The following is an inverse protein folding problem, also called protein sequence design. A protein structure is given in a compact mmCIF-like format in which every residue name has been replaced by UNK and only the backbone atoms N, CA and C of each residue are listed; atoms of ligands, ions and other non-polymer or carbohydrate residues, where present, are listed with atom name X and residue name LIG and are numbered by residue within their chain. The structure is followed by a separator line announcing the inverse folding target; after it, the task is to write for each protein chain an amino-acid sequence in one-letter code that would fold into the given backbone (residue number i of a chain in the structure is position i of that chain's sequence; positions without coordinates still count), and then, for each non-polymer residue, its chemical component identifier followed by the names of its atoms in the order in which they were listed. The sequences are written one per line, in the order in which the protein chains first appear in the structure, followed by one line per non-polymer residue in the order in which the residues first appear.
data_IF_839239265997
#
_entry.id   IF_839239265997
#
_cell.length_a   1.000
_cell.length_b   1.000
_cell.length_c   1.000
_cell.angle_alpha   90.00
_cell.angle_beta   90.00
_cell.angle_gamma   90.00
#
_symmetry.space_group_name_H-M   'P 1'
#
loop_
_entity.id
_entity.type
_entity.pdbx_description
1 polymer ?
#
# COMPACT_ATOMS: atom_id res chain seq x y z
N UNK A 1 26.05 -8.04 13.23
CA UNK A 1 25.84 -7.96 14.37
C UNK A 1 24.62 -9.02 14.22
N UNK A 2 24.40 -9.30 15.78
CA UNK A 2 22.97 -10.30 16.18
C UNK A 2 21.86 -9.50 16.62
N UNK A 3 21.67 -8.09 16.31
CA UNK A 3 20.46 -7.79 16.39
C UNK A 3 18.92 -7.88 15.07
N UNK A 4 18.44 -8.10 15.23
CA UNK A 4 17.16 -7.80 14.50
C UNK A 4 17.18 -6.80 13.96
N UNK A 5 16.48 -6.75 12.50
CA UNK A 5 16.04 -5.28 11.95
C UNK A 5 15.26 -4.44 12.70
N UNK A 6 15.54 -3.36 12.98
CA UNK A 6 14.92 -2.22 14.07
C UNK A 6 13.27 -2.17 13.30
N UNK A 7 12.24 -2.35 13.83
CA UNK A 7 10.46 -2.04 13.82
C UNK A 7 10.96 -0.47 14.18
N UNK A 8 9.98 0.54 12.89
CA UNK A 8 9.77 1.60 13.24
C UNK A 8 8.30 1.88 13.12
N UNK A 9 7.84 2.72 13.80
CA UNK A 9 6.43 3.24 13.12
C UNK A 9 6.19 5.14 12.86
N UNK A 10 5.91 5.29 11.78
CA UNK A 10 5.92 6.26 11.23
C UNK A 10 4.21 6.77 10.98
N UNK A 11 3.67 7.50 12.16
CA UNK A 11 2.38 8.21 11.42
C UNK A 11 2.60 9.87 11.13
N UNK A 12 1.37 10.15 10.47
CA UNK A 12 1.68 11.97 10.37
C UNK A 12 -0.57 12.00 10.20
N UNK A 13 -0.52 13.37 10.59
CA UNK A 13 -2.23 13.95 10.63
C UNK A 13 -2.25 15.00 9.89
N UNK A 14 -2.39 14.94 8.31
CA UNK A 14 -2.25 16.06 7.87
C UNK A 14 -3.49 17.15 8.22
N UNK A 15 -2.97 18.49 7.54
CA UNK A 15 -4.03 19.55 8.05
C UNK A 15 -5.29 19.22 7.36
N UNK A 16 -5.78 18.47 6.38
CA UNK A 16 -6.86 18.07 5.97
C UNK A 16 -7.83 16.58 6.63
N UNK A 17 -7.31 16.30 7.97
CA UNK A 17 -7.50 15.20 8.82
C UNK A 17 -6.93 13.65 8.35
N UNK A 18 -6.68 13.75 7.23
CA UNK A 18 -5.92 12.52 6.43
C UNK A 18 -5.04 11.53 7.61
N UNK A 19 -4.93 10.41 7.93
CA UNK A 19 -3.65 9.89 8.41
C UNK A 19 -2.97 9.42 7.27
N UNK A 20 -1.57 9.61 7.78
CA UNK A 20 -0.80 9.05 6.95
C UNK A 20 0.38 8.04 7.04
N UNK A 21 0.51 7.02 6.58
CA UNK A 21 1.39 5.88 7.50
C UNK A 21 2.44 5.55 6.77
N UNK A 22 3.57 4.73 7.35
CA UNK A 22 4.42 3.80 6.82
C UNK A 22 3.90 2.53 7.25
N UNK A 23 4.06 1.62 6.46
CA UNK A 23 3.96 0.15 6.99
C UNK A 23 4.58 -0.62 6.10
N UNK A 24 4.69 -1.91 6.42
CA UNK A 24 5.23 -2.90 5.85
C UNK A 24 7.13 -2.96 5.55
N UNK A 25 7.69 -2.28 6.18
CA UNK A 25 9.16 -2.04 6.39
C UNK A 25 9.51 -3.06 6.04
N UNK A 26 10.21 -3.49 5.16
CA UNK A 26 11.38 -4.68 3.93
C UNK A 26 12.47 -3.99 3.99
N UNK A 27 13.61 -5.00 5.25
CA UNK A 27 14.75 -4.65 5.21
C UNK A 27 15.23 -5.74 4.13
N UNK A 28 16.44 -5.05 3.74
CA UNK A 28 16.84 -5.96 2.33
C UNK A 28 15.92 -6.33 1.67
N UNK A 29 14.81 -5.83 0.96
CA UNK A 29 14.00 -5.68 0.27
C UNK A 29 14.08 -5.50 -1.04
N UNK A 30 12.70 -5.70 -2.15
CA UNK A 30 12.39 -5.18 -3.32
C UNK A 30 11.24 -4.69 -3.65
N UNK A 31 11.33 -3.53 -4.55
CA UNK A 31 9.98 -2.92 -5.06
C UNK A 31 9.55 -4.06 -6.48
N UNK A 32 8.04 -4.71 -6.31
CA UNK A 32 7.94 -6.18 -7.37
C UNK A 32 6.81 -5.40 -8.30
N UNK A 33 6.29 -5.45 -9.48
CA UNK A 33 5.48 -5.40 -9.98
C UNK A 33 4.34 -6.46 -9.89
N UNK A 34 3.24 -6.21 -9.25
CA UNK A 34 1.89 -6.89 -8.64
C UNK A 34 0.77 -7.11 -9.32
N UNK A 35 1.37 -6.83 -11.37
CA UNK A 35 -0.09 -6.80 -11.90
C UNK A 35 -0.91 -8.31 -11.66
N UNK A 36 -1.87 -8.28 -11.73
CA UNK A 36 -2.77 -9.58 -12.16
C UNK A 36 -3.73 -9.70 -13.68
N UNK A 37 -3.74 -8.17 -13.83
CA UNK A 37 -4.87 -7.79 -15.09
C UNK A 37 -3.83 -6.71 -16.30
N UNK A 38 -4.86 -7.13 -17.18
CA UNK A 38 -4.14 -5.74 -18.47
C UNK A 38 -4.19 -4.47 -18.19
N UNK A 39 -3.39 -3.93 -18.33
CA UNK A 39 -3.74 -2.38 -18.11
C UNK A 39 -3.64 -1.45 -16.90
N UNK A 40 -3.43 -2.31 -15.56
CA UNK A 40 -3.15 -1.80 -14.51
C UNK A 40 -1.65 -2.29 -13.75
N UNK A 41 -1.12 -1.44 -13.04
CA UNK A 41 0.02 -1.41 -12.77
C UNK A 41 0.54 -0.72 -11.13
N UNK A 42 -0.06 -2.10 -10.34
CA UNK A 42 0.10 -2.25 -8.54
C UNK A 42 1.96 -2.46 -8.81
N UNK A 43 2.11 -1.70 -7.62
CA UNK A 43 3.55 -2.15 -6.84
C UNK A 43 3.58 -2.92 -5.62
N UNK A 44 4.12 -3.96 -4.96
CA UNK A 44 4.56 -4.06 -3.54
C UNK A 44 6.00 -4.38 -3.08
N UNK A 45 6.29 -4.06 -2.00
CA UNK A 45 7.45 -4.44 -1.59
C UNK A 45 7.55 -5.40 -1.20
N UNK A 46 8.54 -6.04 -1.12
CA UNK A 46 8.94 -7.48 -0.30
C UNK A 46 10.07 -7.31 -0.02
N UNK A 47 10.71 -8.73 0.99
CA UNK A 47 12.13 -9.07 1.06
C UNK A 47 12.00 -10.80 0.95
N UNK A 48 13.19 -11.18 0.12
CA UNK A 48 13.70 -12.21 0.51
C UNK A 48 14.64 -13.00 1.67
N UNK A 49 14.32 -14.20 2.17
CA UNK A 49 14.35 -14.38 3.74
C UNK A 49 15.85 -14.32 3.54
N UNK A 50 16.62 -14.21 3.22
CA UNK A 50 18.20 -13.57 3.48
C UNK A 50 18.37 -11.95 3.87
N UNK A 51 17.42 -11.26 3.65
CA UNK A 51 17.30 -9.53 3.89
C UNK A 51 18.27 -9.13 3.82
N UNK A 52 19.12 -9.03 2.68
CA UNK A 52 20.66 -8.55 2.25
C UNK A 52 20.46 -7.79 0.51
N UNK A 53 19.83 -7.32 0.36
CA UNK A 53 19.86 -6.80 -0.84
C UNK A 53 20.93 -5.23 -0.79
N UNK A 54 20.50 -5.04 0.29
CA UNK A 54 21.20 -3.79 0.68
C UNK A 54 20.11 -2.55 0.76
N UNK A 55 19.25 -2.73 0.21
CA UNK A 55 18.24 -1.77 0.37
C UNK A 55 17.06 -2.23 0.78
N UNK A 56 15.55 -0.95 1.52
CA UNK A 56 14.82 -0.93 2.18
C UNK A 56 14.08 -0.62 1.55
N UNK A 57 12.38 -0.81 1.46
CA UNK A 57 11.22 -0.49 1.30
C UNK A 57 10.55 -0.16 2.36
N UNK A 58 9.00 0.19 2.26
CA UNK A 58 8.06 0.56 2.83
C UNK A 58 7.19 1.01 2.40
N UNK A 59 5.54 0.37 2.49
CA UNK A 59 5.04 1.34 1.95
C UNK A 59 4.16 2.51 2.73
N UNK A 60 4.30 3.80 1.81
CA UNK A 60 3.62 4.77 2.52
C UNK A 60 2.32 5.01 1.67
N UNK A 61 1.23 5.12 3.24
CA UNK A 61 0.05 5.04 2.42
C UNK A 61 -0.96 6.37 3.10
N UNK A 62 -1.75 6.82 2.88
CA UNK A 62 -2.73 7.17 2.98
C UNK A 62 -3.99 7.00 3.10
N UNK A 63 -5.21 7.29 4.59
CA UNK A 63 -6.40 7.03 4.58
C UNK A 63 -7.49 7.42 3.33
N UNK A 64 -8.04 6.62 2.55
CA UNK A 64 -8.90 6.97 1.83
C UNK A 64 -10.30 6.63 2.03
N UNK A 65 -11.83 7.36 1.99
CA UNK A 65 -13.13 7.53 2.33
C UNK A 65 -14.00 7.25 0.90
N UNK A 66 -15.04 7.27 1.61
CA UNK A 66 -16.45 7.17 0.41
C UNK A 66 -16.14 8.82 0.26
N UNK A 67 -15.43 10.03 0.63
CA UNK A 67 -15.55 11.32 0.33
C UNK A 67 -14.29 11.24 -0.73
N UNK A 68 -13.45 10.01 -1.19
CA UNK A 68 -12.25 9.74 -2.30
C UNK A 68 -13.08 9.53 -3.47
N UNK A 69 -13.68 8.64 -3.65
CA UNK A 69 -14.73 7.88 -4.48
C UNK A 69 -15.91 7.70 -4.39
N UNK A 70 -16.77 8.61 -3.90
CA UNK A 70 -17.92 8.12 -3.85
C UNK A 70 -18.70 6.90 -2.73
N UNK A 71 -20.47 7.06 -2.04
CA UNK A 71 -20.63 5.93 -1.78
C UNK A 71 -21.89 5.52 -2.17
N UNK A 72 -21.88 5.92 -3.53
CA UNK A 72 -23.31 5.51 -4.43
C UNK A 72 -23.47 4.13 -4.95
N UNK A 73 -21.98 3.36 -4.92
CA UNK A 73 -21.70 1.99 -5.41
C UNK A 73 -20.98 1.28 -4.33
N UNK A 74 -21.04 0.37 -3.90
CA UNK A 74 -20.39 -1.00 -2.99
C UNK A 74 -19.31 -0.76 -3.97
N UNK A 75 -18.73 -1.22 -5.07
CA UNK A 75 -17.57 -0.83 -5.89
C UNK A 75 -16.55 -0.10 -6.21
N UNK A 76 -17.40 1.26 -5.36
CA UNK A 76 -16.36 2.52 -6.37
C UNK A 76 -15.38 2.33 -5.61
N UNK A 77 -15.15 1.80 -4.41
CA UNK A 77 -13.37 1.60 -4.19
C UNK A 77 -13.03 0.89 -4.64
N UNK A 78 -13.31 -0.19 -5.25
CA UNK A 78 -12.40 -0.91 -6.26
C UNK A 78 -12.41 -0.07 -7.55
N UNK A 79 -13.16 0.55 -8.28
CA UNK A 79 -13.26 1.20 -9.51
C UNK A 79 -12.18 2.36 -9.00
N UNK A 80 -11.82 3.21 -7.68
CA UNK A 80 -10.81 3.64 -7.44
C UNK A 80 -9.61 3.08 -7.45
N UNK A 81 -9.62 1.89 -7.34
CA UNK A 81 -7.84 1.40 -7.53
C UNK A 81 -7.62 1.10 -8.31
N UNK A 82 -8.29 0.11 -9.54
CA UNK A 82 -8.13 0.15 -10.80
C UNK A 82 -7.74 1.04 -12.33
N UNK A 83 -8.71 2.51 -11.09
CA UNK A 83 -8.18 3.94 -11.81
C UNK A 83 -6.82 4.58 -11.65
N UNK A 84 -6.66 4.17 -10.16
CA UNK A 84 -4.79 4.38 -10.15
C UNK A 84 -4.20 3.57 -10.63
N UNK A 85 -4.28 1.99 -10.77
CA UNK A 85 -3.81 1.10 -11.07
C UNK A 85 -3.27 1.76 -12.77
N UNK A 86 -4.65 1.69 -13.66
CA UNK A 86 -4.35 2.32 -15.08
C UNK A 86 -3.23 3.33 -15.28
N UNK A 87 -3.84 4.60 -14.51
CA UNK A 87 -2.45 5.89 -14.23
C UNK A 87 -0.93 5.75 -14.12
N UNK A 88 -1.54 4.27 -13.14
CA UNK A 88 -0.35 4.25 -12.78
C UNK A 88 1.10 3.21 -14.10
N UNK A 89 -0.44 2.15 -14.72
CA UNK A 89 0.23 1.88 -16.13
C UNK A 89 0.80 2.73 -16.97
N UNK A 90 0.22 3.72 -17.29
CA UNK A 90 -0.11 4.60 -18.57
C UNK A 90 1.24 5.27 -18.03
N UNK A 91 1.52 6.05 -16.93
CA UNK A 91 2.80 6.60 -16.51
C UNK A 91 3.61 5.99 -16.75
N UNK A 92 3.66 4.73 -16.57
CA UNK A 92 4.69 3.84 -16.67
C UNK A 92 5.58 3.57 -18.07
N UNK A 93 4.71 3.86 -18.93
CA UNK A 93 4.75 3.40 -20.67
C UNK A 93 4.51 2.80 -20.74
N UNK A 94 2.67 1.91 -20.33
CA UNK A 94 1.93 1.46 -20.69
C UNK A 94 2.42 -0.23 -20.98
N UNK A 95 3.80 -0.54 -20.30
CA UNK A 95 4.51 -1.68 -21.12
C UNK A 95 4.90 -2.38 -19.85
N UNK A 96 4.23 -2.26 -18.53
CA UNK A 96 4.40 -2.99 -17.07
C UNK A 96 5.87 -2.33 -16.32
N UNK A 97 5.93 -1.26 -16.92
CA UNK A 97 7.51 -0.85 -16.22
C UNK A 97 6.60 0.21 -15.11
N UNK A 98 7.05 0.19 -13.59
CA UNK A 98 6.63 0.70 -12.38
C UNK A 98 7.39 1.98 -12.39
N UNK A 99 6.42 3.51 -12.55
CA UNK A 99 6.23 4.68 -12.65
C UNK A 99 7.44 4.66 -11.38
N UNK A 100 7.70 5.66 -11.33
CA UNK A 100 9.06 5.74 -10.11
C UNK A 100 9.56 7.37 -10.81
N UNK A 101 9.72 8.08 -9.44
CA UNK A 101 10.27 9.36 -9.23
C UNK A 101 11.12 9.45 -7.67
N UNK A 102 12.22 10.57 -7.82
CA UNK A 102 13.15 10.56 -6.95
C UNK A 102 12.19 11.41 -5.87
N UNK A 103 12.31 10.90 -4.35
CA UNK A 103 11.70 11.15 -3.07
C UNK A 103 11.30 13.08 -3.18
N UNK A 104 12.62 13.80 -2.98
CA UNK A 104 12.73 14.99 -2.61
C UNK A 104 12.19 15.55 -4.24
N UNK A 105 12.83 14.96 -5.34
CA UNK A 105 11.80 15.25 -6.73
C UNK A 105 10.51 15.87 -6.62
N UNK A 106 9.99 14.34 -5.87
CA UNK A 106 8.09 14.63 -5.59
C UNK A 106 7.68 15.65 -4.52
N UNK A 107 8.72 16.02 -3.50
CA UNK A 107 8.27 16.30 -2.47
C UNK A 107 8.53 18.27 -3.05
N UNK A 108 9.36 18.36 -4.01
CA UNK A 108 10.01 19.91 -4.55
C UNK A 108 9.20 20.59 -5.66
N UNK A 109 8.35 19.21 -6.11
CA UNK A 109 7.63 19.07 -7.91
C UNK A 109 8.88 19.82 -9.05
N UNK A 110 9.95 18.70 -8.69
CA UNK A 110 11.14 18.70 -9.52
C UNK A 110 11.64 17.80 -10.22
N UNK A 111 12.35 17.34 -11.41
CA UNK A 111 12.55 16.29 -12.15
C UNK A 111 13.75 15.81 -11.66
N UNK A 112 14.14 15.17 -10.76
CA UNK A 112 15.16 14.65 -10.08
C UNK A 112 15.78 13.25 -10.44
N UNK A 113 16.77 13.41 -11.02
CA UNK A 113 17.41 11.83 -11.07
C UNK A 113 16.74 10.84 -10.15
N UNK A 114 16.88 9.79 -10.42
CA UNK A 114 16.48 8.43 -9.96
C UNK A 114 18.12 7.70 -9.35
N UNK A 115 18.03 7.79 -8.06
CA UNK A 115 19.12 6.99 -7.60
C UNK A 115 19.45 5.46 -8.45
N UNK A 116 20.71 5.32 -8.58
CA UNK A 116 21.14 4.13 -9.82
C UNK A 116 21.23 3.11 -8.54
N UNK A 117 19.74 2.37 -7.65
CA UNK A 117 20.16 1.09 -6.88
C UNK A 117 19.73 0.10 -7.61
N UNK A 118 19.94 -1.68 -7.39
CA UNK A 118 19.05 -2.67 -7.32
C UNK A 118 17.99 -2.48 -6.89
N UNK A 119 17.95 -2.19 -5.95
CA UNK A 119 16.55 -2.43 -5.33
C UNK A 119 15.17 -2.06 -6.67
N UNK A 120 14.84 -3.14 -7.83
CA UNK A 120 14.08 -2.45 -8.80
C UNK A 120 13.23 -3.58 -9.07
N UNK A 121 11.75 -3.28 -9.20
CA UNK A 121 11.00 -3.85 -10.11
C UNK A 121 11.95 -4.61 -10.96
N UNK A 122 12.01 -5.54 -12.61
CA UNK A 122 12.31 -6.09 -13.12
C UNK A 122 12.40 -4.85 -14.58
N UNK A 123 11.47 -3.55 -14.42
CA UNK A 123 11.24 -2.57 -15.43
C UNK A 123 10.63 -1.50 -14.39
N UNK A 124 11.72 -0.24 -14.46
CA UNK A 124 11.29 1.22 -13.68
C UNK A 124 11.12 2.16 -14.79
N UNK A 125 10.13 2.77 -15.02
CA UNK A 125 10.14 3.89 -15.74
C UNK A 125 10.34 5.05 -15.40
N UNK A 126 11.14 5.92 -15.26
CA UNK A 126 11.16 7.47 -14.35
C UNK A 126 9.76 8.55 -14.97
N UNK A 127 9.02 8.32 -13.90
CA UNK A 127 7.99 9.55 -14.51
C UNK A 127 7.55 10.17 -13.23
N UNK A 128 7.09 11.37 -13.94
CA UNK A 128 6.65 12.41 -12.27
C UNK A 128 5.34 11.54 -12.14
N UNK A 129 5.16 10.87 -10.70
CA UNK A 129 4.27 10.69 -10.31
C UNK A 129 2.91 11.41 -9.72
N UNK A 130 3.11 13.02 -10.07
CA UNK A 130 1.74 13.79 -9.84
C UNK A 130 0.34 13.18 -10.74
N UNK A 131 -0.45 13.33 -10.56
CA UNK A 131 -1.83 12.90 -10.85
C UNK A 131 -2.11 11.16 -11.22
N UNK A 132 -1.11 10.74 -10.39
CA UNK A 132 -1.19 9.25 -10.37
C UNK A 132 -2.91 8.91 -9.20
N UNK A 133 -2.83 9.77 -8.17
CA UNK A 133 -3.53 9.94 -6.76
C UNK A 133 -4.25 11.05 -7.25
N UNK A 134 -5.80 11.05 -6.60
CA UNK A 134 -6.16 11.96 -6.79
C UNK A 134 -5.45 13.18 -5.67
N UNK A 135 -5.75 14.55 -6.51
CA UNK A 135 -4.85 15.61 -6.33
C UNK A 135 -4.79 15.72 -4.26
N UNK A 136 -5.69 15.76 -3.84
CA UNK A 136 -5.95 15.79 -2.24
C UNK A 136 -5.56 15.00 -1.66
N UNK A 137 -4.73 13.80 -2.15
CA UNK A 137 -4.27 12.42 -1.21
C UNK A 137 -2.93 12.71 -1.28
N UNK A 138 -2.39 13.32 -2.75
CA UNK A 138 -0.83 13.92 -3.46
C UNK A 138 -0.24 14.82 -2.17
N UNK A 139 -1.26 15.70 -1.82
CA UNK A 139 -1.10 16.87 -0.95
C UNK A 139 -0.70 16.25 0.86
N UNK A 140 -1.46 15.48 0.88
CA UNK A 140 -1.57 15.14 2.64
C UNK A 140 -0.63 14.06 2.41
N UNK A 141 0.26 13.27 1.53
CA UNK A 141 1.01 12.18 1.29
C UNK A 141 2.20 12.95 1.47
N UNK A 142 2.31 14.35 0.69
CA UNK A 142 3.92 15.29 0.51
C UNK A 142 4.34 15.89 2.01
N UNK A 143 2.69 16.26 2.58
CA UNK A 143 2.85 16.75 3.73
C UNK A 143 3.22 15.27 5.24
N UNK A 144 3.03 14.56 5.07
CA UNK A 144 3.33 13.15 5.65
C UNK A 144 4.54 12.56 5.92
N UNK A 145 5.38 12.92 4.46
CA UNK A 145 6.63 12.70 3.88
C UNK A 145 7.39 13.62 4.75
N UNK A 146 6.69 14.73 4.57
CA UNK A 146 8.08 15.92 5.53
C UNK A 146 8.01 15.79 6.97
N UNK A 147 6.87 15.14 7.56
CA UNK A 147 6.46 14.71 8.96
C UNK A 147 7.17 13.72 9.62
N UNK A 148 7.26 12.52 8.52
CA UNK A 148 8.41 11.90 9.04
C UNK A 148 9.83 12.07 8.83
N UNK A 149 10.26 12.50 7.84
CA UNK A 149 11.77 12.94 7.82
C UNK A 149 11.62 13.94 9.40
N UNK A 150 10.94 14.83 9.94
CA UNK A 150 11.17 15.40 11.01
C UNK A 150 10.86 14.52 12.58
N UNK A 151 10.71 13.09 12.04
CA UNK A 151 10.25 11.92 13.31
C UNK A 151 11.83 11.18 13.45
N UNK A 152 11.85 11.26 12.09
CA UNK A 152 13.12 10.37 11.71
C UNK A 152 14.00 10.60 10.74
N UNK A 153 15.38 10.74 11.60
CA UNK A 153 16.24 11.67 10.74
C UNK A 153 17.16 10.49 9.84
N UNK A 154 17.46 11.31 8.69
CA UNK A 154 17.55 10.54 7.00
C UNK A 154 16.62 9.71 6.40
N UNK A 155 15.41 10.17 7.07
CA UNK A 155 14.09 9.58 6.00
C UNK A 155 14.42 10.61 5.18
N UNK A 156 14.39 11.44 5.15
CA UNK A 156 14.27 12.60 3.47
C UNK A 156 15.75 12.65 3.16
N UNK A 157 16.14 11.78 2.20
CA UNK A 157 17.47 11.59 1.26
C UNK A 157 17.28 12.09 0.39
N UNK A 158 17.87 12.39 -1.02
CA UNK A 158 18.36 12.10 -2.41
C UNK A 158 18.43 10.88 -3.16
N UNK A 159 18.76 10.10 -2.25
CA UNK A 159 18.73 8.64 -2.61
C UNK A 159 17.29 7.78 -2.95
N UNK A 160 16.42 8.35 -1.83
CA UNK A 160 15.05 8.27 -1.78
C UNK A 160 14.57 7.83 -3.21
N UNK A 161 13.80 6.79 -3.41
CA UNK A 161 12.99 6.49 -4.72
C UNK A 161 11.34 6.51 -4.29
N UNK A 162 10.78 6.79 -5.09
CA UNK A 162 9.12 6.14 -5.07
C UNK A 162 8.48 5.90 -6.26
N UNK A 163 7.91 4.49 -5.98
CA UNK A 163 7.00 3.97 -6.44
C UNK A 163 5.70 4.16 -6.60
N UNK A 164 4.78 4.14 -7.82
CA UNK A 164 3.49 3.99 -7.94
C UNK A 164 2.69 3.35 -8.65
N UNK A 165 2.01 2.30 -8.30
CA UNK A 165 0.83 2.67 -7.15
C UNK A 165 1.05 1.10 -6.10
N UNK A 166 1.23 1.27 -4.91
CA UNK A 166 0.53 0.37 -4.54
C UNK A 166 -1.21 0.64 -3.61
N UNK A 167 -1.69 0.06 -4.42
CA UNK A 167 -3.56 0.25 -4.27
C UNK A 167 -3.70 -0.62 -3.48
N UNK A 168 -3.70 -1.61 -3.12
CA UNK A 168 -4.31 -2.85 -2.82
C UNK A 168 -3.55 -3.46 -1.27
N UNK A 169 -3.71 -2.12 -0.36
CA UNK A 169 -3.30 -2.24 1.17
C UNK A 169 -4.48 -2.41 1.88
N UNK A 170 -5.13 -3.01 1.44
CA UNK A 170 -6.89 -3.28 2.60
C UNK A 170 -8.02 -3.19 1.58
N UNK A 171 -9.21 -3.84 1.82
CA UNK A 171 -9.82 -4.23 0.63
C UNK A 171 -11.00 -2.74 0.94
N UNK A 172 -11.55 -2.43 -0.45
CA UNK A 172 -12.57 -1.39 0.15
C UNK A 172 -13.79 -1.94 0.14
N UNK A 173 -13.71 -2.79 0.25
CA UNK A 173 -15.09 -3.63 0.22
C UNK A 173 -15.29 -4.83 2.01
N UNK A 174 -16.21 -4.20 2.30
CA UNK A 174 -16.56 -5.02 3.37
C UNK A 174 -17.72 -5.86 3.63
N UNK A 175 -17.49 -6.83 3.37
CA UNK A 175 -18.84 -8.23 3.77
C UNK A 175 -19.22 -8.39 5.07
N UNK A 176 -20.35 -7.73 5.13
CA UNK A 176 -21.13 -7.94 6.74
C UNK A 176 -21.56 -9.25 7.13
N UNK A 177 -21.04 -9.66 8.31
CA UNK A 177 -20.95 -10.84 8.91
C UNK A 177 -21.29 -10.69 10.47
N UNK A 178 -21.84 -11.57 11.06
CA UNK A 178 -22.54 -11.88 12.68
C UNK A 178 -21.98 -13.05 13.00
N UNK A 179 -21.17 -12.92 14.16
CA UNK A 179 -20.55 -14.23 14.91
C UNK A 179 -19.54 -15.38 13.32
N UNK A 180 -19.18 -14.35 12.69
CA UNK A 180 -18.19 -14.92 11.37
C UNK A 180 -18.94 -15.45 10.67
N UNK A 181 -20.20 -15.17 10.77
CA UNK A 181 -20.97 -15.54 9.08
C UNK A 181 -21.57 -14.66 8.44
N UNK A 182 -21.88 -14.90 7.17
CA UNK A 182 -22.08 -13.50 6.51
C UNK A 182 -23.74 -13.64 6.82
N UNK A 183 -24.29 -12.16 6.53
CA UNK A 183 -25.40 -11.83 7.18
C UNK A 183 -26.32 -12.27 6.02
N UNK A 184 -25.90 -12.25 4.74
CA UNK A 184 -26.72 -12.62 3.49
C UNK A 184 -26.57 -14.25 2.88
N UNK A 185 -25.45 -14.86 3.31
CA UNK A 185 -25.45 -16.18 2.66
C UNK A 185 -25.05 -17.31 4.02
N UNK A 186 -26.00 -17.83 4.66
CA UNK A 186 -25.73 -19.20 5.10
C UNK A 186 -24.50 -20.26 4.69
N UNK A 187 -23.44 -20.16 5.59
CA UNK A 187 -22.56 -21.27 5.55
C UNK A 187 -21.62 -20.64 4.85
N UNK A 188 -21.20 -19.03 4.49
CA UNK A 188 -19.93 -17.99 4.23
C UNK A 188 -19.37 -17.68 5.51
N UNK A 189 -18.07 -17.74 5.18
CA UNK A 189 -17.33 -17.23 7.02
C UNK A 189 -16.73 -16.24 6.06
N UNK A 190 -16.54 -14.81 5.51
CA UNK A 190 -15.95 -13.80 4.81
C UNK A 190 -15.23 -13.36 6.42
N UNK A 191 -13.90 -13.99 6.03
CA UNK A 191 -12.94 -13.49 7.08
C UNK A 191 -11.39 -13.01 6.54
N UNK A 192 -10.65 -12.41 7.00
CA UNK A 192 -9.10 -11.41 6.52
C UNK A 192 -9.55 -10.67 5.85
N UNK A 193 -8.04 -10.11 5.15
CA UNK A 193 -7.90 -8.56 4.21
C UNK A 193 -8.74 -8.47 3.65
N UNK A 194 -9.39 -9.69 2.63
CA UNK A 194 -10.28 -9.69 1.46
C UNK A 194 -11.61 -9.54 1.69
N UNK A 195 -12.24 -10.02 3.00
CA UNK A 195 -13.50 -9.52 3.12
C UNK A 195 -13.69 -8.31 4.24
N UNK A 196 -12.16 -7.51 4.25
CA UNK A 196 -12.74 -6.11 4.70
C UNK A 196 -12.55 -6.02 6.20
N UNK A 197 -12.20 -6.72 7.02
CA UNK A 197 -12.06 -7.16 8.87
C UNK A 197 -10.68 -7.06 8.82
N UNK A 198 -9.57 -7.31 8.27
CA UNK A 198 -8.37 -7.18 8.59
C UNK A 198 -7.03 -6.05 7.79
N UNK A 199 -6.27 -5.46 8.38
CA UNK A 199 -5.38 -4.74 7.28
C UNK A 199 -3.87 -4.98 7.48
N UNK A 200 -3.55 -6.23 7.97
CA UNK A 200 -1.99 -6.98 8.15
C UNK A 200 -2.21 -8.58 8.31
N UNK A 201 -1.09 -9.12 8.03
CA UNK A 201 -0.71 -10.32 8.06
C UNK A 201 -1.05 -11.26 9.48
N UNK A 202 -0.27 -10.44 10.25
CA UNK A 202 -1.06 -10.94 11.45
C UNK A 202 -2.72 -11.07 11.88
N UNK A 203 -3.30 -9.64 12.08
CA UNK A 203 -4.43 -9.52 12.19
C UNK A 203 -5.14 -10.34 10.83
N UNK A 204 -5.28 -10.78 9.72
CA UNK A 204 -5.88 -11.62 8.33
C UNK A 204 -5.80 -12.97 9.21
N UNK A 205 -4.76 -13.24 9.88
CA UNK A 205 -4.31 -15.04 10.21
C UNK A 205 -5.37 -15.37 11.45
N UNK A 206 -5.46 -13.96 12.44
CA UNK A 206 -6.09 -14.30 13.80
C UNK A 206 -7.31 -14.42 13.36
N UNK A 207 -7.52 -13.37 12.46
CA UNK A 207 -9.04 -13.28 12.22
C UNK A 207 -9.69 -15.08 11.43
N UNK A 208 -9.06 -14.99 10.96
CA UNK A 208 -9.24 -16.67 10.09
C UNK A 208 -9.34 -17.50 10.95
N UNK A 209 -8.37 -17.25 12.15
CA UNK A 209 -8.56 -18.52 13.05
C UNK A 209 -9.60 -18.48 14.17
N UNK A 210 -10.28 -17.38 14.35
CA UNK A 210 -11.29 -17.07 14.92
C UNK A 210 -13.12 -17.80 13.82
N UNK A 211 -12.36 -17.57 12.56
CA UNK A 211 -13.78 -17.68 12.29
C UNK A 211 -13.44 -19.70 11.95
N UNK A 212 -12.45 -20.04 12.32
CA UNK A 212 -12.33 -21.45 12.06
C UNK A 212 -12.99 -22.04 13.06
N UNK A 213 -12.54 -21.32 14.44
CA UNK A 213 -13.23 -21.61 15.62
C UNK A 213 -14.71 -21.77 16.18
N UNK A 214 -15.35 -20.25 14.96
CA UNK A 214 -16.86 -20.68 15.45
C UNK A 214 -17.42 -21.52 14.63
N UNK A 215 -16.58 -21.62 13.33
CA UNK A 215 -17.11 -23.11 12.66
C UNK A 215 -17.16 -24.29 13.49
N UNK A 216 -15.91 -24.76 14.09
CA UNK A 216 -16.30 -25.68 14.95
C UNK A 216 -17.11 -25.75 16.34
N UNK A 217 -17.38 -24.94 16.82
CA UNK A 217 -18.62 -24.57 18.22
C UNK A 217 -19.36 -24.89 17.25
N UNK A 218 -19.94 -24.42 15.83
CA UNK A 218 -20.94 -24.48 15.48
C UNK A 218 -21.38 -25.99 15.01
N UNK A 219 -20.46 -26.87 15.23
CA UNK A 219 -20.41 -28.20 14.16
C UNK A 219 -20.83 -28.91 15.65
N UNK A 220 -20.34 -28.70 16.76
CA UNK A 220 -20.30 -29.07 18.16
C UNK A 220 -21.55 -29.04 19.13
N UNK A 221 -22.53 -28.23 18.51
CA UNK A 221 -24.22 -27.67 18.90
C UNK A 221 -24.89 -28.27 18.56
#
# INVERSE_FOLDING_TARGET
SGLPPADYRLAARAPSGRGIYSFCMCPGGEVLAAASGPGGMPVNGMSAHGRDSGFANSGIVATVSGEDFGTGDVFAGVDLQELLEARAFRKGGGNFGAPAMNLMGFLEGKDLNLCRGKALAPRVSRANLAGILPRKVEEDLRYGLRAFGKTLHGFLTQEGTLYAVESRTSSPVRMERENFESITLKGLYPVGEGAGHAGGIVSSAVDGIRGALRILEKRSA
#
